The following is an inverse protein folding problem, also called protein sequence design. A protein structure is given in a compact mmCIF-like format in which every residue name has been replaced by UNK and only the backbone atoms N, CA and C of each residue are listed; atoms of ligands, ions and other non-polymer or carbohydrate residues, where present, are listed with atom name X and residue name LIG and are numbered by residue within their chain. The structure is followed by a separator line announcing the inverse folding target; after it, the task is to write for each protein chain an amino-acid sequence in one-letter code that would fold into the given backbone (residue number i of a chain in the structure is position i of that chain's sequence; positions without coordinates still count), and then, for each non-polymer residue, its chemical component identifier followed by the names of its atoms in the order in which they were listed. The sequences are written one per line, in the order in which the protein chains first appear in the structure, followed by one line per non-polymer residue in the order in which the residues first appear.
data_IF_129444947469
#
_entry.id   IF_129444947469
#
_cell.length_a   1.000
_cell.length_b   1.000
_cell.length_c   1.000
_cell.angle_alpha   90.00
_cell.angle_beta   90.00
_cell.angle_gamma   90.00
#
_symmetry.space_group_name_H-M   'P 1'
#
loop_
_entity.id
_entity.type
_entity.pdbx_description
1 polymer ?
#
# COMPACT_ATOMS: atom_id res chain seq x y z
N UNK A 1 37.85 3.66 -16.51
CA UNK A 1 38.13 4.67 -15.87
C UNK A 1 36.87 4.98 -15.24
N UNK A 2 37.54 4.32 -13.91
CA UNK A 2 36.24 4.29 -12.84
C UNK A 2 36.21 5.76 -11.89
N UNK A 3 35.31 6.82 -12.21
CA UNK A 3 34.83 7.91 -11.73
C UNK A 3 34.30 7.71 -10.24
N UNK A 4 35.44 7.27 -9.46
CA UNK A 4 34.68 7.39 -7.45
C UNK A 4 34.48 8.78 -7.24
N UNK A 5 33.45 9.36 -7.43
CA UNK A 5 33.35 10.99 -7.01
C UNK A 5 33.22 10.65 -5.68
N UNK A 6 34.28 10.50 -5.09
CA UNK A 6 34.29 10.54 -3.72
C UNK A 6 33.85 12.50 -3.14
N UNK A 7 32.74 12.24 -2.68
CA UNK A 7 32.53 13.82 -2.60
C UNK A 7 32.88 14.27 -0.95
N UNK A 8 33.82 15.44 -1.14
CA UNK A 8 34.02 15.41 0.37
C UNK A 8 33.53 16.97 0.34
N UNK A 9 32.74 16.60 1.34
CA UNK A 9 31.98 17.49 1.83
C UNK A 9 32.71 18.84 2.60
N UNK A 10 32.60 20.12 2.79
CA UNK A 10 33.03 20.98 3.49
C UNK A 10 32.39 20.71 5.03
N UNK A 11 33.54 21.22 5.97
CA UNK A 11 33.43 21.57 7.56
C UNK A 11 31.59 22.45 7.84
N UNK A 12 31.55 23.24 7.27
CA UNK A 12 30.75 23.77 7.10
C UNK A 12 29.52 23.01 6.20
N UNK A 13 29.60 22.46 5.05
CA UNK A 13 28.28 21.50 4.76
C UNK A 13 27.63 20.32 5.59
N UNK A 14 29.40 19.92 5.97
CA UNK A 14 28.82 19.10 7.36
C UNK A 14 28.02 19.91 8.37
N UNK A 15 28.07 20.97 8.79
CA UNK A 15 27.67 21.36 10.00
C UNK A 15 26.07 21.86 9.75
N UNK A 16 25.92 22.23 8.24
CA UNK A 16 24.92 22.30 7.91
C UNK A 16 23.91 21.49 8.02
N UNK A 17 24.53 19.91 7.65
CA UNK A 17 23.37 18.84 7.27
C UNK A 17 23.31 18.52 8.09
N UNK A 18 24.11 18.76 9.48
CA UNK A 18 23.85 17.97 10.98
C UNK A 18 23.00 19.27 11.91
N UNK A 19 22.97 20.56 11.63
CA UNK A 19 21.73 21.02 11.96
C UNK A 19 20.63 21.03 11.14
N UNK A 20 20.61 20.63 10.16
CA UNK A 20 19.38 20.17 9.00
C UNK A 20 18.62 19.08 9.78
N UNK A 21 19.84 17.87 10.05
CA UNK A 21 19.46 16.74 10.79
C UNK A 21 18.90 16.74 12.05
N UNK A 22 19.11 17.65 12.80
CA UNK A 22 18.72 17.94 14.50
C UNK A 22 17.71 18.87 14.41
N UNK A 23 17.28 19.35 13.16
CA UNK A 23 15.67 20.62 13.24
C UNK A 23 15.12 19.11 12.65
N UNK A 24 14.57 18.36 11.32
CA UNK A 24 14.16 17.61 11.62
C UNK A 24 13.88 16.60 12.08
N UNK A 25 14.56 15.40 13.05
CA UNK A 25 14.14 14.93 14.26
C UNK A 25 13.67 15.13 15.29
N UNK A 26 14.19 16.93 15.73
CA UNK A 26 13.19 17.92 16.67
C UNK A 26 11.90 17.76 16.32
N UNK A 27 11.59 18.03 14.97
CA UNK A 27 9.79 18.33 14.31
C UNK A 27 9.38 16.92 14.89
N UNK A 28 9.64 15.70 14.22
CA UNK A 28 9.29 14.56 14.49
C UNK A 28 9.28 14.42 15.67
N UNK A 29 9.99 14.39 16.75
CA UNK A 29 9.98 13.76 18.14
C UNK A 29 8.59 14.99 18.38
N UNK A 30 8.29 16.66 18.49
CA UNK A 30 7.73 17.00 18.93
C UNK A 30 6.34 17.17 18.61
N UNK A 31 6.15 16.25 17.17
CA UNK A 31 5.30 15.93 16.71
C UNK A 31 4.50 14.65 16.94
N UNK A 32 5.01 13.51 17.43
CA UNK A 32 5.10 12.83 18.01
C UNK A 32 4.64 12.68 19.66
N UNK A 33 4.64 13.80 20.49
CA UNK A 33 4.84 13.64 21.03
C UNK A 33 3.19 14.49 21.86
N UNK A 34 2.49 15.59 20.64
CA UNK A 34 1.34 16.33 20.14
C UNK A 34 0.11 15.32 20.42
N UNK A 35 -0.77 15.56 21.12
CA UNK A 35 -2.18 14.74 20.78
C UNK A 35 -2.71 16.01 19.40
N UNK A 36 -3.72 15.16 18.84
CA UNK A 36 -4.46 16.19 18.01
C UNK A 36 -5.85 15.06 17.86
N UNK A 37 -6.94 16.35 18.07
CA UNK A 37 -8.36 15.63 17.68
C UNK A 37 -8.45 15.90 16.43
N UNK A 38 -9.60 14.48 16.23
CA UNK A 38 -9.98 14.75 15.34
C UNK A 38 -10.93 15.54 14.70
N UNK A 39 -10.40 16.27 13.39
CA UNK A 39 -11.54 17.10 13.43
C UNK A 39 -13.34 16.82 13.46
N UNK A 40 -13.91 17.81 14.13
CA UNK A 40 -15.43 17.84 14.16
C UNK A 40 -16.07 17.31 12.98
N UNK A 41 -15.95 18.33 12.12
CA UNK A 41 -16.34 17.97 10.65
C UNK A 41 -16.24 16.22 10.23
N UNK A 42 -15.59 15.74 10.25
CA UNK A 42 -14.87 14.36 9.90
C UNK A 42 -15.84 13.54 11.11
N UNK A 43 -16.09 13.55 12.11
CA UNK A 43 -16.45 12.90 13.35
C UNK A 43 -17.66 12.70 13.09
N UNK A 44 -18.50 14.40 12.43
CA UNK A 44 -19.91 14.23 12.28
C UNK A 44 -20.64 13.57 10.92
N UNK A 45 -19.87 13.53 9.73
CA UNK A 45 -19.57 12.24 8.63
C UNK A 45 -19.70 10.96 9.24
N UNK A 46 -18.47 10.82 10.20
CA UNK A 46 -18.55 9.09 10.46
C UNK A 46 -19.78 8.81 11.27
N UNK A 47 -19.90 9.81 11.83
CA UNK A 47 -21.24 9.32 13.40
C UNK A 47 -22.79 9.43 12.78
N UNK A 48 -23.02 10.22 11.59
CA UNK A 48 -24.01 10.32 11.36
C UNK A 48 -24.59 10.12 9.82
N UNK A 49 -23.28 9.19 9.38
CA UNK A 49 -23.96 8.61 7.77
C UNK A 49 -24.37 7.10 8.23
N UNK A 50 -24.87 6.94 7.25
CA UNK A 50 -25.28 5.37 7.49
C UNK A 50 -24.97 4.54 7.00
N UNK A 51 -24.94 3.12 7.45
CA UNK A 51 -23.52 2.24 6.72
C UNK A 51 -24.38 1.56 5.28
N UNK A 52 -25.39 2.27 4.98
CA UNK A 52 -25.55 2.04 3.26
C UNK A 52 -25.17 2.86 2.39
N UNK A 53 -25.37 4.31 2.72
CA UNK A 53 -25.13 5.73 2.68
C UNK A 53 -23.32 5.31 2.39
N UNK A 54 -22.30 4.84 3.44
CA UNK A 54 -20.92 4.64 3.54
C UNK A 54 -20.85 3.80 2.45
N UNK A 55 -21.52 2.81 2.13
CA UNK A 55 -20.96 2.08 0.86
C UNK A 55 -21.45 1.85 -0.19
N UNK A 56 -22.24 3.45 -0.85
CA UNK A 56 -22.65 3.90 -1.95
C UNK A 56 -21.08 4.97 -2.60
N UNK A 57 -21.34 5.98 -1.39
CA UNK A 57 -20.01 6.83 -1.53
C UNK A 57 -18.74 6.31 -0.97
N UNK A 58 -18.28 5.28 -1.11
CA UNK A 58 -17.02 4.87 -0.90
C UNK A 58 -17.32 3.83 -2.27
N UNK A 59 -18.25 3.64 -2.67
CA UNK A 59 -18.34 2.43 -4.20
C UNK A 59 -18.01 4.09 -5.53
N UNK A 60 -18.78 4.98 -4.72
CA UNK A 60 -18.36 6.07 -6.21
C UNK A 60 -16.86 7.10 -5.71
N UNK A 61 -16.59 7.05 -4.46
CA UNK A 61 -15.20 7.27 -4.62
C UNK A 61 -14.20 6.59 -5.02
N UNK A 62 -14.32 5.09 -4.73
CA UNK A 62 -13.43 4.10 -5.29
C UNK A 62 -13.53 4.47 -7.21
N UNK A 63 -14.39 4.68 -8.07
CA UNK A 63 -14.48 5.25 -9.24
C UNK A 63 -13.97 6.22 -9.31
N UNK A 64 -13.66 6.91 -8.83
CA UNK A 64 -13.71 8.70 -9.16
C UNK A 64 -12.13 8.48 -9.07
N UNK A 65 -11.19 7.53 -8.40
CA UNK A 65 -9.91 7.82 -7.94
C UNK A 65 -8.92 7.29 -9.53
N UNK A 66 -7.83 8.07 -9.96
CA UNK A 66 -7.19 7.79 -11.40
C UNK A 66 -5.93 6.61 -11.20
N UNK A 67 -6.87 6.01 -12.42
CA UNK A 67 -6.10 4.60 -12.69
C UNK A 67 -5.01 4.27 -13.20
N UNK A 68 -4.26 3.94 -12.10
CA UNK A 68 -2.91 4.24 -12.36
C UNK A 68 -1.88 2.61 -12.62
N UNK A 69 -1.13 2.89 -13.86
CA UNK A 69 -0.39 1.45 -14.46
C UNK A 69 -0.58 0.19 -13.47
N UNK A 70 -0.89 -0.59 -13.45
CA UNK A 70 -0.66 -2.13 -13.58
C UNK A 70 0.54 -2.40 -13.14
N UNK A 71 1.44 -2.67 -11.84
CA UNK A 71 2.57 -2.99 -11.76
C UNK A 71 2.34 -3.49 -10.46
N UNK A 72 3.47 -4.16 -10.07
CA UNK A 72 3.83 -5.41 -9.20
C UNK A 72 3.22 -4.39 -7.57
N UNK A 73 2.94 -3.65 -7.52
CA UNK A 73 2.74 -2.95 -6.22
C UNK A 73 0.90 -2.08 -6.36
N UNK A 74 0.84 -1.78 -7.35
CA UNK A 74 -0.53 -1.19 -7.83
C UNK A 74 -2.00 -1.91 -8.07
N UNK A 75 -1.12 -3.33 -8.86
CA UNK A 75 -1.93 -4.78 -9.18
C UNK A 75 -2.71 -5.42 -7.64
N UNK A 76 -3.91 -5.71 -7.68
CA UNK A 76 -4.56 -6.25 -6.41
C UNK A 76 -4.07 -7.93 -7.34
N UNK A 77 -3.78 -8.70 -6.27
CA UNK A 77 -3.78 -9.86 -6.43
C UNK A 77 -4.79 -10.82 -6.03
N UNK A 78 -4.88 -11.79 -6.08
CA UNK A 78 -6.07 -13.28 -5.78
C UNK A 78 -5.40 -14.88 -5.68
N UNK A 79 -5.78 -15.49 -4.65
CA UNK A 79 -6.00 -17.12 -5.04
C UNK A 79 -6.28 -17.58 -6.18
N UNK A 80 -5.42 -18.26 -6.76
CA UNK A 80 -5.96 -19.14 -8.08
C UNK A 80 -7.66 -19.95 -7.55
N UNK A 81 -8.21 -19.69 -8.84
CA UNK A 81 -9.55 -20.33 -8.27
C UNK A 81 -9.85 -21.92 -8.05
N UNK A 82 -8.57 -22.85 -9.00
CA UNK A 82 -8.64 -23.81 -8.66
C UNK A 82 -8.49 -24.58 -7.29
N UNK A 83 -7.95 -23.64 -6.37
CA UNK A 83 -7.46 -23.50 -5.16
C UNK A 83 -8.48 -23.56 -3.99
N UNK A 84 -9.89 -22.84 -4.88
CA UNK A 84 -10.92 -22.48 -3.82
C UNK A 84 -11.77 -23.78 -3.41
N UNK A 85 -11.88 -24.85 -3.92
CA UNK A 85 -12.39 -26.06 -3.70
C UNK A 85 -11.53 -26.94 -2.52
N UNK A 86 -10.31 -26.82 -2.77
CA UNK A 86 -9.30 -27.68 -1.98
C UNK A 86 -9.28 -27.19 -0.24
N UNK A 87 -9.04 -25.49 -0.39
CA UNK A 87 -8.64 -24.88 0.38
C UNK A 87 -10.21 -24.74 1.71
N UNK A 88 -11.15 -24.74 0.77
CA UNK A 88 -12.84 -24.76 1.65
C UNK A 88 -12.76 -26.01 2.43
N UNK A 89 -12.22 -27.22 1.54
CA UNK A 89 -12.30 -28.30 1.99
C UNK A 89 -11.32 -29.21 3.26
N UNK A 90 -10.55 -28.41 2.92
CA UNK A 90 -9.29 -28.71 3.81
C UNK A 90 -9.00 -27.65 5.15
N UNK A 91 -9.02 -26.67 4.48
CA UNK A 91 -9.26 -25.64 6.18
C UNK A 91 -9.64 -24.39 5.86
N UNK A 92 -11.08 -24.57 6.08
CA UNK A 92 -12.28 -23.12 5.64
C UNK A 92 -11.71 -22.02 6.04
N UNK A 93 -11.54 -21.98 7.61
CA UNK A 93 -10.51 -20.86 8.30
C UNK A 93 -9.54 -20.34 7.76
N UNK A 94 -8.59 -21.06 6.91
CA UNK A 94 -7.68 -20.39 6.31
C UNK A 94 -8.13 -19.93 4.34
N UNK A 95 -9.14 -20.36 4.03
CA UNK A 95 -10.14 -19.88 3.20
C UNK A 95 -10.43 -18.31 3.47
N UNK A 96 -11.24 -18.24 4.44
CA UNK A 96 -12.01 -17.04 4.87
C UNK A 96 -10.40 -16.01 4.92
N UNK A 97 -9.94 -16.31 5.63
CA UNK A 97 -8.78 -15.07 6.40
C UNK A 97 -7.75 -15.05 5.22
N UNK A 98 -7.37 -15.63 3.65
CA UNK A 98 -6.57 -15.58 2.77
C UNK A 98 -8.24 -14.80 1.50
N UNK A 99 -9.06 -14.86 1.41
CA UNK A 99 -9.89 -13.89 0.91
C UNK A 99 -10.26 -12.83 2.08
N UNK A 100 -10.10 -12.97 3.10
CA UNK A 100 -10.63 -11.09 3.75
C UNK A 100 -8.68 -10.68 3.73
N UNK A 101 -8.03 -10.79 3.42
CA UNK A 101 -6.64 -10.41 3.34
C UNK A 101 -6.53 -9.34 1.96
N UNK A 102 -6.77 -10.35 1.12
CA UNK A 102 -6.81 -9.98 -0.28
C UNK A 102 -7.95 -8.75 -0.90
N UNK A 103 -9.34 -8.47 0.35
CA UNK A 103 -9.63 -7.40 0.12
C UNK A 103 -9.56 -6.26 0.94
N UNK A 104 -8.60 -6.78 2.03
CA UNK A 104 -8.14 -5.51 2.90
C UNK A 104 -7.24 -5.25 2.62
N UNK A 105 -6.08 -5.63 1.19
CA UNK A 105 -4.89 -5.19 0.58
C UNK A 105 -5.49 -4.34 -0.66
N UNK A 106 -6.98 -4.92 -0.99
CA UNK A 106 -7.17 -4.11 -1.93
C UNK A 106 -7.82 -2.50 -1.77
N UNK A 107 -8.46 -2.46 -0.36
CA UNK A 107 -8.49 -1.02 0.02
C UNK A 107 -7.29 -0.50 0.65
N UNK A 108 -6.38 -1.25 0.98
CA UNK A 108 -5.18 0.01 0.77
C UNK A 108 -4.58 0.37 -0.12
N UNK A 109 -4.63 -0.19 -1.51
CA UNK A 109 -4.24 0.13 -2.67
C UNK A 109 -5.26 0.87 -3.37
N UNK A 110 -6.73 1.14 -2.57
CA UNK A 110 -7.74 2.55 -2.84
C UNK A 110 -7.07 3.51 -2.15
N UNK A 111 -6.31 3.50 -0.84
CA UNK A 111 -5.91 4.16 -0.18
C UNK A 111 -4.99 5.07 -0.70
N UNK A 112 -4.13 4.07 -1.15
CA UNK A 112 -2.56 4.34 -1.79
C UNK A 112 -2.97 5.56 -3.50
N UNK A 113 -3.95 4.78 -3.53
CA UNK A 113 -4.34 5.65 -5.29
C UNK A 113 -4.47 7.05 -4.68
N UNK A 114 -5.15 7.21 -3.45
CA UNK A 114 -5.85 8.51 -3.41
C UNK A 114 -4.80 9.38 -2.77
N UNK A 115 -4.26 8.55 -1.69
CA UNK A 115 -2.68 9.63 -1.60
C UNK A 115 -1.98 10.37 -2.50
N UNK A 116 -1.82 8.82 -3.53
CA UNK A 116 -0.77 9.41 -4.94
C UNK A 116 -1.63 10.59 -5.91
N UNK A 117 -3.11 10.77 -5.63
CA UNK A 117 -3.80 11.90 -6.70
C UNK A 117 -3.54 13.01 -5.78
N UNK A 118 -3.22 13.24 -4.51
CA UNK A 118 -3.10 14.04 -3.18
C UNK A 118 -1.78 14.31 -3.68
N UNK A 119 -1.19 13.46 -3.58
CA UNK A 119 0.75 14.09 -3.95
C UNK A 119 0.64 14.81 -5.07
N UNK A 120 0.12 14.21 -6.27
CA UNK A 120 0.16 14.85 -7.44
C UNK A 120 -0.07 16.07 -7.85
N UNK A 121 -1.68 16.74 -7.24
CA UNK A 121 -2.25 18.24 -6.48
C UNK A 121 -1.12 18.85 -6.57
N UNK A 122 -0.79 18.43 -4.93
CA UNK A 122 -0.33 19.10 -4.52
C UNK A 122 1.51 19.49 -4.99
N UNK A 123 2.40 18.58 -5.58
CA UNK A 123 3.42 18.71 -6.46
C UNK A 123 2.77 19.86 -7.59
N UNK A 124 1.85 20.04 -8.32
CA UNK A 124 1.07 20.85 -9.09
C UNK A 124 1.10 22.36 -8.49
N UNK A 125 1.10 22.71 -7.21
CA UNK A 125 1.02 23.78 -6.73
C UNK A 125 2.32 24.32 -6.11
N UNK A 126 2.79 23.32 -6.32
CA UNK A 126 4.35 23.90 -5.28
C UNK A 126 5.42 24.90 -6.27
N UNK A 127 5.12 25.77 -5.91
CA UNK A 127 6.18 27.05 -6.33
C UNK A 127 7.17 26.51 -5.50
N UNK A 128 8.34 27.24 -5.75
CA UNK A 128 9.75 26.86 -5.23
C UNK A 128 10.32 27.21 -3.75
N UNK A 129 9.21 27.72 -3.17
CA UNK A 129 9.69 28.61 -1.64
C UNK A 129 8.55 28.06 -0.17
N UNK A 130 7.57 27.59 -1.08
CA UNK A 130 6.53 27.37 -0.14
C UNK A 130 6.48 26.08 1.30
N UNK A 131 7.14 26.09 2.10
CA UNK A 131 7.95 24.60 3.00
C UNK A 131 6.31 24.19 3.62
N UNK A 132 5.02 24.96 3.52
CA UNK A 132 4.11 23.59 4.22
C UNK A 132 3.70 22.89 2.77
N UNK A 133 3.68 23.43 2.09
CA UNK A 133 3.23 22.87 0.75
C UNK A 133 3.72 21.65 0.75
N UNK A 134 5.46 21.80 0.77
CA UNK A 134 6.66 21.07 0.64
C UNK A 134 6.49 19.24 1.71
N UNK A 135 5.71 20.00 3.06
CA UNK A 135 5.46 19.06 4.14
C UNK A 135 4.47 17.98 3.94
N UNK A 136 3.37 18.85 3.19
CA UNK A 136 2.20 18.00 2.92
C UNK A 136 2.59 17.19 1.98
N UNK A 137 3.16 17.57 0.70
CA UNK A 137 3.50 16.54 -0.19
C UNK A 137 3.98 15.18 0.26
N UNK A 138 5.31 15.74 1.13
CA UNK A 138 5.82 14.64 1.74
C UNK A 138 5.17 13.68 2.72
N UNK A 139 3.88 13.89 3.16
CA UNK A 139 3.10 13.34 4.15
C UNK A 139 2.31 12.08 3.06
N UNK A 140 1.22 13.32 2.38
CA UNK A 140 0.96 12.08 0.86
C UNK A 140 1.89 11.14 0.43
N UNK A 141 3.14 11.60 -0.35
CA UNK A 141 3.82 10.41 -0.57
C UNK A 141 4.17 9.51 -0.12
N UNK A 142 4.69 9.12 1.67
CA UNK A 142 4.75 8.79 2.67
C UNK A 142 3.92 7.85 3.01
N UNK A 143 2.31 8.49 2.80
CA UNK A 143 1.06 8.03 3.31
C UNK A 143 0.48 7.07 1.56
N UNK A 144 1.22 7.16 0.90
CA UNK A 144 1.14 6.49 -0.70
C UNK A 144 1.88 5.16 -0.78
N UNK A 145 3.35 5.60 -0.24
CA UNK A 145 4.47 4.14 -0.26
C UNK A 145 3.77 3.23 1.04
N UNK A 146 3.26 3.57 2.04
CA UNK A 146 2.80 2.76 3.06
C UNK A 146 1.70 2.07 2.61
N UNK A 147 0.76 2.38 2.55
CA UNK A 147 -0.35 1.62 2.18
C UNK A 147 0.19 1.05 0.73
N UNK A 148 0.44 1.56 -0.16
CA UNK A 148 0.75 0.19 -1.25
C UNK A 148 2.19 -0.69 -0.69
N UNK A 149 2.73 -0.81 -0.02
CA UNK A 149 4.15 -1.37 0.94
C UNK A 149 3.00 -2.45 1.45
N UNK A 150 1.94 -2.06 2.55
CA UNK A 150 0.93 -2.84 3.26
C UNK A 150 0.31 -3.66 2.95
N UNK A 151 -0.46 -3.34 1.73
CA UNK A 151 -1.20 -4.31 0.50
C UNK A 151 -0.40 -5.44 0.07
N UNK A 152 1.27 -4.90 -0.19
CA UNK A 152 1.65 -6.17 -1.12
C UNK A 152 2.31 -6.95 0.46
N UNK A 153 2.52 -6.63 1.81
CA UNK A 153 2.87 -7.44 2.37
C UNK A 153 1.69 -8.73 3.00
N UNK A 154 0.37 -7.83 3.12
CA UNK A 154 -0.90 -8.65 3.43
C UNK A 154 -0.91 -9.58 2.26
N UNK A 155 -0.50 -9.37 0.39
CA UNK A 155 -0.65 -10.56 -0.22
C UNK A 155 0.17 -11.69 -0.11
N UNK A 156 1.36 -11.74 0.18
CA UNK A 156 2.26 -12.02 0.68
C UNK A 156 1.98 -12.95 1.85
N UNK A 157 1.05 -12.62 3.05
CA UNK A 157 0.75 -13.12 3.93
C UNK A 157 -0.28 -14.63 3.56
N UNK A 158 -0.91 -13.76 2.52
CA UNK A 158 -2.30 -14.30 2.25
C UNK A 158 -1.88 -15.84 1.30
N UNK A 159 -0.46 -15.56 0.41
CA UNK A 159 -0.22 -16.50 -0.18
C UNK A 159 0.70 -17.51 1.10
N UNK A 160 1.19 -17.11 1.89
CA UNK A 160 2.17 -18.05 3.14
C UNK A 160 1.10 -18.73 3.50
N UNK A 161 0.01 -18.44 4.18
CA UNK A 161 -1.26 -18.91 4.59
C UNK A 161 -1.83 -20.16 3.49
N UNK A 162 -1.56 -20.06 2.35
CA UNK A 162 -2.19 -20.85 1.00
C UNK A 162 -1.05 -21.65 0.75
N UNK A 163 0.14 -21.68 0.38
CA UNK A 163 1.21 -22.41 0.55
C UNK A 163 1.06 -23.63 2.12
N UNK A 164 0.92 -23.25 3.11
CA UNK A 164 0.70 -23.76 4.19
C UNK A 164 -0.26 -25.11 4.60
N UNK A 165 -1.89 -24.76 3.87
CA UNK A 165 -3.40 -24.72 3.86
C UNK A 165 -3.16 -25.74 2.74
N UNK A 166 -2.34 -25.51 1.60
CA UNK A 166 -2.48 -26.39 0.76
C UNK A 166 -0.90 -27.37 0.86
N UNK A 167 -0.28 -27.06 1.27
CA UNK A 167 0.83 -28.21 1.79
C UNK A 167 1.65 -27.62 0.29
N UNK A 168 1.67 -27.33 -0.53
CA UNK A 168 2.77 -26.52 -1.77
C UNK A 168 4.52 -26.81 -1.14
N UNK A 169 5.22 -26.93 -1.70
CA UNK A 169 6.90 -26.91 -1.88
C UNK A 169 7.40 -25.43 -1.48
N UNK A 170 8.33 -25.02 -0.16
CA UNK A 170 8.70 -24.07 0.25
C UNK A 170 9.42 -23.37 -1.50
N UNK A 171 9.61 -24.33 -2.83
CA UNK A 171 10.52 -23.38 -3.65
C UNK A 171 9.26 -23.01 -4.82
N UNK A 172 8.06 -22.54 -4.47
CA UNK A 172 7.12 -22.12 -5.01
C UNK A 172 7.93 -20.87 -5.33
N UNK A 173 8.16 -20.37 -6.45
CA UNK A 173 8.61 -18.73 -7.00
C UNK A 173 7.62 -18.66 -8.40
N UNK A 174 7.24 -17.11 -7.98
CA UNK A 174 5.84 -16.25 -8.79
C UNK A 174 6.31 -16.69 -9.96
N UNK A 175 4.75 -16.39 -10.72
CA UNK A 175 4.60 -16.17 -12.81
C UNK A 175 3.17 -16.32 -12.13
N UNK A 176 2.34 -15.43 -11.97
CA UNK A 176 0.85 -15.60 -12.29
C UNK A 176 0.46 -15.14 -13.30
N UNK A 177 0.02 -15.66 -14.14
CA UNK A 177 -0.53 -15.04 -14.79
C UNK A 177 -1.82 -14.73 -15.07
N UNK A 178 -2.38 -13.72 -15.66
CA UNK A 178 -4.11 -12.88 -15.66
C UNK A 178 -4.93 -14.27 -15.94
N UNK A 179 -5.75 -14.47 -15.32
CA UNK A 179 -7.21 -15.02 -15.41
C UNK A 179 -7.86 -13.87 -15.97
N UNK A 180 -9.46 -14.39 -16.25
CA UNK A 180 -10.24 -13.59 -16.69
C UNK A 180 -10.67 -12.85 -15.51
N UNK A 181 -10.38 -12.03 -14.67
CA UNK A 181 -10.05 -11.15 -13.59
C UNK A 181 -9.22 -10.19 -13.69
N UNK A 182 -9.30 -8.54 -13.04
CA UNK A 182 -8.41 -7.19 -13.27
C UNK A 182 -7.48 -7.82 -12.51
N UNK A 183 -7.11 -8.70 -11.81
CA UNK A 183 -6.34 -9.26 -10.56
C UNK A 183 -4.98 -9.97 -10.83
N UNK A 184 -3.97 -9.84 -10.18
CA UNK A 184 -2.68 -10.74 -10.68
C UNK A 184 -2.82 -12.33 -9.93
N UNK A 185 -2.71 -13.27 -10.35
CA UNK A 185 -2.66 -14.79 -9.84
C UNK A 185 -1.36 -14.84 -8.75
N UNK A 186 -2.02 -15.70 -7.74
CA UNK A 186 -1.25 -15.81 -6.71
C UNK A 186 0.40 -16.31 -6.66
N UNK A 187 -0.22 -17.52 -7.57
CA UNK A 187 0.36 -18.85 -7.88
C UNK A 187 0.52 -19.10 -9.44
N UNK A 188 2.01 -19.36 -10.24
CA UNK A 188 2.13 -19.52 -11.28
C UNK A 188 1.14 -20.93 -11.48
N UNK A 189 1.14 -20.97 -12.93
CA UNK A 189 0.98 -21.78 -14.08
C UNK A 189 1.10 -23.37 -13.93
N UNK A 190 2.59 -22.94 -13.17
CA UNK A 190 3.64 -24.57 -12.80
C UNK A 190 2.97 -25.14 -12.09
N UNK A 191 2.96 -24.08 -10.61
CA UNK A 191 2.40 -24.86 -9.76
C UNK A 191 1.42 -24.77 -9.31
N UNK A 192 0.47 -24.84 -10.48
CA UNK A 192 -0.92 -25.20 -10.51
C UNK A 192 -1.14 -26.79 -10.90
N UNK A 193 -0.35 -27.16 -11.49
CA UNK A 193 0.04 -28.32 -12.54
C UNK A 193 0.36 -29.36 -11.17
N UNK A 194 1.40 -28.91 -10.60
CA UNK A 194 2.43 -30.22 -10.16
C UNK A 194 1.37 -30.73 -8.26
N UNK A 195 -0.20 -30.08 -8.38
CA UNK A 195 -0.80 -30.88 -7.25
C UNK A 195 -1.74 -31.23 -8.29
N UNK A 196 -2.08 -31.04 -9.59
CA UNK A 196 -3.04 -32.44 -10.30
C UNK A 196 -2.59 -33.46 -10.67
#
# INVERSE_FOLDING_TARGET
MNDNNNIQLSEEQKEQLYREFKQRARIEDEAYEREFEIPEEILEDLDNTSKTDFHQRFKKYQRSLPKYQKTQWTSAETINKCFHADLKRENLDSYQVISSHYKHSDKLRTAGAAATEIFEELQSLIGTEDSIFANVLEKARRLAIFTYANAKFIDQEAKEIATKALHLPASVRHLGEEEETDKTLAFSPEIVEQRR
#
